data_IF_263018107521
#
_entry.id   IF_263018107521
#
_cell.length_a   1.000
_cell.length_b   1.000
_cell.length_c   1.000
_cell.angle_alpha   90.00
_cell.angle_beta   90.00
_cell.angle_gamma   90.00
#
_symmetry.space_group_name_H-M   'P 1'
#
loop_
_entity.id
_entity.type
_entity.pdbx_description
1 polymer ?
#
# COMPACT_ATOMS: atom_id res chain seq x y z
N UNK A 1 -11.42 20.65 14.86
CA UNK A 1 -9.47 20.80 14.41
C UNK A 1 -9.38 19.14 14.01
N UNK A 2 -8.85 18.55 12.93
CA UNK A 2 -8.44 17.14 12.22
C UNK A 2 -7.03 16.88 13.42
N UNK A 3 -7.41 16.27 13.42
CA UNK A 3 -5.54 15.51 14.16
C UNK A 3 -5.13 15.31 13.58
N UNK A 4 -3.62 15.81 13.83
CA UNK A 4 -2.24 15.74 13.26
C UNK A 4 -2.13 14.81 13.48
N UNK A 5 -1.52 14.26 12.41
CA UNK A 5 -1.20 13.02 11.66
C UNK A 5 0.63 12.63 11.47
N UNK A 6 1.72 12.40 12.80
CA UNK A 6 2.57 12.37 12.94
C UNK A 6 3.47 11.87 11.55
N UNK A 7 4.44 12.58 10.97
CA UNK A 7 4.67 11.83 9.43
C UNK A 7 5.23 10.45 9.85
N UNK A 8 5.36 9.60 9.16
CA UNK A 8 5.89 8.45 9.37
C UNK A 8 6.70 8.07 7.45
N UNK A 9 8.15 7.89 7.58
CA UNK A 9 8.85 8.07 6.67
C UNK A 9 9.26 6.36 6.34
N UNK A 10 8.98 5.55 6.88
CA UNK A 10 9.37 3.62 6.82
C UNK A 10 8.52 3.23 7.73
N UNK A 11 7.06 2.86 7.15
CA UNK A 11 6.15 2.51 6.96
C UNK A 11 6.11 0.65 6.51
N UNK A 12 6.30 0.09 7.45
CA UNK A 12 7.47 -1.69 7.07
C UNK A 12 5.34 -2.97 7.31
N UNK A 13 5.32 -3.68 6.48
CA UNK A 13 4.40 -5.02 6.65
C UNK A 13 4.33 -4.96 8.36
N UNK A 14 3.45 -4.83 8.47
CA UNK A 14 3.25 -5.93 10.47
C UNK A 14 3.11 -4.63 11.27
N UNK A 15 3.23 -3.63 10.64
CA UNK A 15 3.28 -2.05 11.50
C UNK A 15 1.95 -1.36 11.19
N UNK A 16 1.42 -0.90 12.28
CA UNK A 16 -0.07 0.17 11.21
C UNK A 16 0.07 1.00 10.56
N UNK A 17 -1.06 1.19 10.03
CA UNK A 17 -1.11 2.33 8.98
C UNK A 17 -2.36 2.71 8.64
N UNK A 18 -2.84 4.49 8.24
CA UNK A 18 -3.41 5.23 8.01
C UNK A 18 -4.52 4.60 7.04
N UNK A 19 -5.95 4.62 7.08
CA UNK A 19 -6.37 3.76 5.75
C UNK A 19 -7.90 4.67 5.86
N UNK A 20 -8.35 5.16 4.75
CA UNK A 20 -9.87 5.36 4.27
C UNK A 20 -10.51 4.51 4.49
N UNK A 21 -12.05 4.43 5.60
CA UNK A 21 -12.58 3.37 5.36
C UNK A 21 -14.14 4.02 5.07
N UNK A 22 -15.45 3.30 4.83
CA UNK A 22 -16.62 3.88 4.78
C UNK A 22 -17.13 4.43 3.82
N UNK A 23 -18.62 4.40 3.50
CA UNK A 23 -19.23 4.85 2.67
C UNK A 23 -20.59 5.05 3.48
N UNK A 24 -21.70 6.30 3.51
CA UNK A 24 -20.77 7.51 2.26
C UNK A 24 -20.20 8.22 3.48
N UNK A 25 -19.76 7.94 4.57
CA UNK A 25 -19.33 9.00 4.99
C UNK A 25 -17.83 8.29 5.15
N UNK A 26 -16.67 8.57 4.45
CA UNK A 26 -15.23 8.26 4.98
C UNK A 26 -14.95 8.51 6.30
N UNK A 27 -14.01 8.07 6.77
CA UNK A 27 -13.18 8.12 8.36
C UNK A 27 -11.84 7.16 8.07
N UNK A 28 -11.06 7.96 8.24
CA UNK A 28 -9.96 7.59 9.14
C UNK A 28 -10.30 6.39 10.04
N UNK A 29 -8.82 5.78 9.68
CA UNK A 29 -8.84 4.21 10.63
C UNK A 29 -7.54 3.51 10.71
N UNK A 30 -6.98 3.04 12.34
CA UNK A 30 -6.09 2.84 12.16
C UNK A 30 -5.57 1.41 11.98
N UNK A 31 -5.09 0.81 10.96
CA UNK A 31 -5.64 -0.86 10.82
C UNK A 31 -4.25 -1.73 10.38
N UNK A 32 -3.30 -2.67 10.97
CA UNK A 32 -2.77 -3.25 10.83
C UNK A 32 -2.02 -3.65 9.17
N UNK A 33 -1.08 -3.52 8.80
CA UNK A 33 -0.55 -3.97 7.49
C UNK A 33 -0.18 -5.44 7.29
N UNK A 34 -1.08 -6.17 6.80
CA UNK A 34 -0.81 -7.17 6.99
C UNK A 34 -2.29 -7.88 6.92
N UNK A 35 -3.13 -8.36 6.06
CA UNK A 35 -4.44 -9.15 6.18
C UNK A 35 -4.34 -10.36 6.42
N UNK A 36 -5.42 -10.60 7.65
CA UNK A 36 -5.90 -11.82 8.68
C UNK A 36 -7.30 -12.42 7.54
N UNK A 37 -6.65 -13.50 6.84
CA UNK A 37 -7.94 -14.26 6.57
C UNK A 37 -9.54 -14.37 7.80
N UNK A 38 -10.71 -14.16 6.91
CA UNK A 38 -11.77 -14.60 7.69
C UNK A 38 -12.04 -16.31 8.57
N UNK A 39 -10.92 -16.73 8.21
CA UNK A 39 -11.46 -18.33 8.46
C UNK A 39 -10.36 -18.45 9.86
N UNK A 40 -9.30 -18.18 9.70
CA UNK A 40 -8.47 -17.68 10.66
C UNK A 40 -8.45 -17.68 11.93
N UNK A 41 -8.95 -19.00 12.76
CA UNK A 41 -9.11 -18.77 14.04
C UNK A 41 -8.00 -18.10 14.62
N UNK A 42 -6.86 -18.17 14.84
CA UNK A 42 -5.81 -17.91 15.97
C UNK A 42 -5.03 -16.84 15.20
N UNK A 43 -5.56 -15.74 14.77
CA UNK A 43 -4.73 -14.57 14.37
C UNK A 43 -3.75 -14.16 14.67
N UNK A 44 -2.88 -14.62 16.04
CA UNK A 44 -1.57 -14.04 16.44
C UNK A 44 -0.77 -15.09 15.85
N UNK A 45 -1.33 -16.83 15.20
CA UNK A 45 0.30 -17.30 14.72
C UNK A 45 -0.21 -17.73 13.07
N UNK A 46 -1.34 -16.49 12.69
CA UNK A 46 -1.77 -16.41 11.48
C UNK A 46 -0.49 -16.10 10.26
N UNK A 47 -0.32 -16.56 9.36
CA UNK A 47 0.65 -15.97 8.09
C UNK A 47 -0.26 -14.82 7.55
N UNK A 48 -0.09 -13.33 7.70
CA UNK A 48 -0.50 -12.54 7.32
C UNK A 48 -0.08 -11.86 6.02
N UNK A 49 -0.92 -11.47 5.01
CA UNK A 49 -1.05 -11.11 3.97
C UNK A 49 -1.21 -10.05 3.50
N UNK A 50 -0.16 -9.84 2.97
CA UNK A 50 0.26 -8.18 2.56
C UNK A 50 -0.17 -7.14 1.44
N UNK A 51 -0.11 -7.98 0.52
CA UNK A 51 -0.58 -7.72 -1.01
C UNK A 51 -1.29 -8.61 -1.62
N UNK A 52 -2.11 -8.03 -2.58
CA UNK A 52 -3.44 -8.94 -3.39
C UNK A 52 -2.99 -8.32 -4.62
N UNK A 53 -2.94 -9.18 -5.47
CA UNK A 53 -3.37 -9.14 -7.17
C UNK A 53 -3.93 -8.52 -7.46
N UNK A 54 -4.54 -7.85 -8.42
CA UNK A 54 -5.37 -6.83 -8.97
C UNK A 54 -6.17 -8.10 -9.87
N UNK A 55 -5.47 -8.76 -10.69
CA UNK A 55 -5.42 -10.16 -11.55
C UNK A 55 -6.36 -10.70 -10.80
N UNK A 56 -6.34 -11.50 -9.55
CA UNK A 56 -7.05 -12.46 -9.29
C UNK A 56 -7.77 -12.21 -7.48
N UNK A 57 -7.82 -10.50 -7.32
CA UNK A 57 -8.36 -10.05 -5.93
C UNK A 57 -10.06 -10.33 -5.71
N UNK A 58 -11.06 -10.37 -7.11
CA UNK A 58 -12.45 -10.81 -6.65
C UNK A 58 -12.47 -12.27 -6.80
N UNK A 59 -11.20 -13.29 -6.87
CA UNK A 59 -11.67 -14.84 -7.08
C UNK A 59 -11.20 -15.48 -5.74
N UNK A 60 -9.95 -15.01 -5.41
CA UNK A 60 -9.09 -15.66 -4.17
C UNK A 60 -9.90 -15.37 -3.06
N UNK A 61 -10.24 -16.96 -2.40
CA UNK A 61 -10.71 -17.06 -1.16
C UNK A 61 -10.70 -16.04 0.35
N UNK A 62 -9.06 -15.37 0.06
CA UNK A 62 -9.10 -14.16 1.08
C UNK A 62 -9.19 -13.43 0.44
N UNK A 63 -9.29 -12.90 -0.43
CA UNK A 63 -9.64 -11.49 -0.37
C UNK A 63 -11.00 -11.31 -1.48
N UNK A 64 -11.75 -12.08 -1.96
CA UNK A 64 -12.73 -11.62 -3.01
C UNK A 64 -14.49 -11.02 -1.64
N UNK A 65 -14.38 -11.76 -0.58
CA UNK A 65 -15.15 -11.03 0.43
C UNK A 65 -15.02 -9.62 0.84
N UNK A 66 -13.43 -9.76 0.69
CA UNK A 66 -13.61 -8.22 1.52
C UNK A 66 -13.35 -7.13 -0.09
N UNK A 67 -12.86 -7.87 -1.15
CA UNK A 67 -12.99 -7.25 -2.10
C UNK A 67 -14.29 -6.22 -2.27
N UNK A 68 -15.48 -6.85 -2.15
CA UNK A 68 -16.96 -6.66 -2.33
C UNK A 68 -17.60 -6.12 -1.31
N UNK A 69 -16.98 -5.59 0.01
CA UNK A 69 -17.60 -5.62 1.22
C UNK A 69 -16.71 -4.22 2.05
N UNK A 70 -15.53 -4.72 1.89
CA UNK A 70 -14.50 -3.90 3.15
C UNK A 70 -13.15 -3.29 1.87
N UNK A 71 -13.45 -2.76 1.40
CA UNK A 71 -12.20 -1.86 0.79
C UNK A 71 -11.69 -0.55 1.82
N UNK A 72 -10.29 0.25 1.36
CA UNK A 72 -9.93 1.14 1.82
C UNK A 72 -9.06 1.75 0.60
N UNK A 73 -8.75 2.68 1.10
CA UNK A 73 -7.85 3.67 0.60
C UNK A 73 -6.60 4.25 1.71
N UNK A 74 -4.98 3.91 1.11
CA UNK A 74 -4.30 4.03 1.52
C UNK A 74 -3.41 5.67 1.17
N UNK A 75 -3.13 6.32 1.78
CA UNK A 75 -2.98 7.30 1.87
C UNK A 75 -1.46 7.64 1.73
N UNK A 76 -0.66 7.71 0.96
CA UNK A 76 0.70 7.44 0.93
C UNK A 76 1.66 8.36 -0.04
N UNK A 77 2.90 9.47 0.27
CA UNK A 77 3.67 10.34 -0.26
C UNK A 77 4.16 9.27 -0.83
N UNK A 78 4.86 7.94 -1.30
CA UNK A 78 5.79 7.44 -1.95
C UNK A 78 5.66 5.82 -1.19
N UNK A 79 6.21 5.08 -1.92
CA UNK A 79 6.46 3.48 -1.60
C UNK A 79 8.35 3.17 -2.08
N UNK A 80 8.49 1.84 -0.94
CA UNK A 80 9.72 1.65 -1.42
C UNK A 80 9.67 0.16 -2.35
N UNK A 81 10.67 0.20 -3.53
CA UNK A 81 11.37 -1.26 -3.94
C UNK A 81 12.64 -1.10 -4.51
N UNK A 82 12.95 -2.83 -4.02
CA UNK A 82 13.94 -3.13 -4.42
C UNK A 82 14.46 -3.62 -5.73
N UNK A 83 15.79 -2.48 -6.37
CA UNK A 83 16.34 -3.30 -7.78
C UNK A 83 17.08 -4.12 -6.85
N UNK A 84 17.65 -5.57 -7.50
CA UNK A 84 18.09 -6.58 -7.46
C UNK A 84 19.45 -6.70 -8.64
N UNK A 85 20.41 -6.69 -8.27
CA UNK A 85 21.60 -6.41 -9.56
C UNK A 85 22.71 -6.81 -8.66
N UNK A 86 23.56 -7.48 -9.56
CA UNK A 86 24.87 -8.10 -8.67
C UNK A 86 24.95 -8.96 -7.49
N UNK A 87 23.42 -9.11 -7.07
CA UNK A 87 23.38 -9.88 -5.75
C UNK A 87 23.11 -8.69 -4.71
N UNK A 88 23.34 -7.67 -4.95
CA UNK A 88 23.69 -6.96 -3.81
C UNK A 88 21.54 -6.13 -4.50
N UNK A 89 20.90 -5.46 -3.11
CA UNK A 89 19.60 -4.88 -3.30
C UNK A 89 19.61 -3.54 -3.31
N UNK A 90 19.46 -2.73 -3.93
CA UNK A 90 19.55 -1.15 -3.85
C UNK A 90 17.84 -0.71 -3.72
N UNK A 91 17.59 -0.43 -2.46
CA UNK A 91 16.21 0.73 -2.02
C UNK A 91 15.95 1.95 -3.48
N UNK A 92 15.03 1.75 -3.67
CA UNK A 92 14.21 3.03 -4.39
C UNK A 92 12.84 3.57 -3.75
N UNK A 93 13.15 4.59 -3.41
CA UNK A 93 11.95 5.34 -3.09
C UNK A 93 11.15 5.87 -4.43
N UNK A 94 9.52 5.50 -4.87
CA UNK A 94 9.08 5.61 -5.50
C UNK A 94 7.55 6.53 -4.90
N UNK A 95 7.49 7.98 -5.65
CA UNK A 95 6.65 9.12 -5.91
C UNK A 95 6.22 9.53 -6.87
N UNK A 96 5.10 9.92 -6.57
CA UNK A 96 4.13 10.74 -7.44
C UNK A 96 5.00 12.18 -7.89
N UNK A 97 4.86 12.83 -9.31
CA UNK A 97 5.33 13.81 -10.00
C UNK A 97 4.12 14.80 -9.81
N UNK A 98 3.29 14.93 -9.66
CA UNK A 98 2.28 16.24 -10.19
C UNK A 98 1.13 16.12 -9.31
N UNK A 99 1.28 15.38 -7.80
CA UNK A 99 0.59 15.38 -6.70
C UNK A 99 0.89 14.57 -5.69
N UNK A 100 0.73 15.36 -4.04
CA UNK A 100 1.35 15.09 -3.25
C UNK A 100 1.65 13.89 -2.38
N UNK A 101 0.00 12.84 -3.01
CA UNK A 101 -0.20 11.41 -2.73
C UNK A 101 -0.33 10.52 -3.23
N UNK A 102 -0.30 9.72 -3.19
CA UNK A 102 -1.01 7.97 -3.72
C UNK A 102 -2.43 7.89 -2.80
N UNK A 103 -3.34 7.60 -3.29
CA UNK A 103 -4.42 7.01 -3.08
C UNK A 103 -4.50 5.47 -3.57
N UNK A 104 -3.90 4.53 -2.69
CA UNK A 104 -3.58 3.27 -2.99
C UNK A 104 -4.79 2.51 -2.23
N UNK A 105 -5.08 1.60 -3.79
CA UNK A 105 -6.18 1.00 -3.31
C UNK A 105 -6.31 -0.40 -2.48
N UNK A 106 -6.90 -0.82 -1.58
CA UNK A 106 -6.43 -1.43 -0.51
C UNK A 106 -7.82 -2.36 0.08
N UNK A 107 -7.57 -3.38 0.98
CA UNK A 107 -8.62 -4.56 0.82
C UNK A 107 -8.57 -4.40 2.78
N UNK A 108 -9.95 -4.29 3.39
CA UNK A 108 -9.27 -4.52 5.02
C UNK A 108 -10.41 -5.55 5.33
N UNK A 109 -10.07 -5.81 6.40
CA UNK A 109 -10.79 -6.89 7.60
C UNK A 109 -11.02 -6.32 8.81
N UNK A 110 -12.51 -5.59 9.52
CA UNK A 110 -12.57 -4.47 10.67
C UNK A 110 -12.39 -5.65 11.95
N UNK A 111 -11.94 -7.17 12.25
CA UNK A 111 -12.22 -7.77 13.29
C UNK A 111 -10.94 -7.24 13.86
N UNK A 112 -11.29 -7.32 15.01
CA UNK A 112 -9.71 -7.11 15.99
C UNK A 112 -9.07 -8.29 16.45
N UNK A 113 -7.63 -7.71 16.11
CA UNK A 113 -6.78 -8.90 16.46
C UNK A 113 -5.67 -8.37 15.60
N UNK A 114 -5.29 -7.66 14.96
CA UNK A 114 -4.26 -6.97 14.33
C UNK A 114 -3.43 -5.92 15.18
N UNK A 115 -1.85 -5.34 14.83
CA UNK A 115 -1.38 -4.15 15.21
C UNK A 115 -2.90 -2.88 15.05
N UNK A 116 -3.12 -2.27 15.80
CA UNK A 116 -3.81 -1.10 15.89
C UNK A 116 -5.14 -1.28 15.95
N UNK A 117 -5.63 -2.35 16.34
CA UNK A 117 -6.89 -2.53 17.15
C UNK A 117 -7.94 -2.12 15.87
N UNK A 118 -8.11 -1.77 15.01
CA UNK A 118 -9.43 -1.36 14.52
C UNK A 118 -9.64 -2.63 12.98
N UNK A 119 -8.57 -3.63 12.96
CA UNK A 119 -8.42 -3.92 12.05
C UNK A 119 -7.12 -4.29 10.91
N UNK A 120 -7.58 -5.42 10.05
CA UNK A 120 -6.14 -5.43 9.23
C UNK A 120 -6.51 -5.75 7.80
N UNK A 121 -5.56 -5.20 7.11
CA UNK A 121 -5.45 -4.83 5.46
C UNK A 121 -4.53 -5.40 4.47
N UNK A 122 -4.67 -5.94 3.14
CA UNK A 122 -3.72 -6.18 2.56
C UNK A 122 -3.78 -4.78 1.33
N UNK A 123 -2.68 -4.12 0.39
CA UNK A 123 -2.50 -3.59 -0.56
C UNK A 123 -2.91 -4.23 -1.79
N UNK A 124 -3.32 -3.35 -2.58
CA UNK A 124 -4.23 -4.22 -4.05
C UNK A 124 -2.57 -4.27 -5.37
N UNK A 125 -2.26 -4.86 -5.52
CA UNK A 125 -1.12 -4.44 -6.57
C UNK A 125 -1.12 -4.89 -8.34
N UNK A 126 -0.93 -4.45 -9.43
CA UNK A 126 -1.29 -3.70 -10.49
C UNK A 126 0.43 -4.69 -11.19
N UNK A 127 0.74 -4.33 -12.67
CA UNK A 127 1.81 -4.29 -13.52
C UNK A 127 2.18 -2.86 -13.19
N UNK A 128 3.59 -2.91 -12.79
CA UNK A 128 4.48 -1.67 -12.78
C UNK A 128 4.49 -0.93 -13.89
N UNK A 129 4.78 0.64 -13.41
CA UNK A 129 4.45 1.69 -14.34
C UNK A 129 6.40 1.32 -15.35
N UNK A 130 5.57 2.04 -16.47
CA UNK A 130 7.39 2.30 -17.18
C UNK A 130 8.34 2.63 -16.69
N UNK A 131 8.41 3.57 -16.07
CA UNK A 131 9.59 3.99 -15.28
C UNK A 131 9.97 3.60 -14.12
N UNK A 132 9.31 2.30 -13.70
CA UNK A 132 9.35 1.14 -12.49
C UNK A 132 9.87 0.13 -12.95
N UNK A 133 9.18 -0.62 -13.66
CA UNK A 133 9.25 -2.05 -14.43
C UNK A 133 10.56 -1.96 -14.14
N UNK A 134 11.68 -1.27 -14.37
CA UNK A 134 13.16 -2.12 -14.50
C UNK A 134 13.74 -2.36 -12.99
N UNK A 135 13.05 -1.73 -12.10
CA UNK A 135 13.19 -1.68 -10.43
C UNK A 135 12.08 -3.33 -10.19
N UNK A 136 11.52 -3.26 -10.35
CA UNK A 136 10.20 -4.05 -9.72
C UNK A 136 9.05 -4.28 -10.74
N UNK A 137 8.45 -5.55 -11.09
CA UNK A 137 7.61 -5.76 -11.83
C UNK A 137 6.34 -5.58 -11.69
N UNK A 138 6.14 -5.34 -10.47
CA UNK A 138 4.55 -4.83 -9.31
C UNK A 138 4.83 -3.30 -9.23
N UNK A 139 3.07 -2.62 -8.71
CA UNK A 139 3.19 -1.65 -8.04
C UNK A 139 2.19 -1.78 -7.62
N UNK A 140 1.85 -1.02 -6.24
CA UNK A 140 0.43 -0.38 -5.92
C UNK A 140 -0.60 -0.01 -6.57
N UNK A 141 -1.82 -0.80 -6.57
CA UNK A 141 -2.86 -0.38 -7.65
C UNK A 141 -3.19 1.72 -6.78
N UNK A 142 -2.92 2.24 -7.86
CA UNK A 142 -2.78 3.94 -7.55
C UNK A 142 -4.43 4.33 -8.03
N UNK A 143 -5.33 4.67 -7.26
CA UNK A 143 -6.64 4.66 -7.71
C UNK A 143 -6.22 6.62 -8.04
N UNK A 144 -7.36 7.24 -8.92
CA UNK A 144 -7.31 8.74 -9.46
C UNK A 144 -8.66 9.30 -7.83
N UNK A 145 -8.56 10.39 -7.84
CA UNK A 145 -9.25 11.32 -7.02
C UNK A 145 -10.82 10.96 -6.96
N UNK A 146 -11.09 11.09 -8.17
CA UNK A 146 -12.52 10.86 -8.89
C UNK A 146 -13.05 9.83 -8.84
N UNK A 147 -12.15 8.63 -8.74
CA UNK A 147 -12.66 7.31 -8.35
C UNK A 147 -12.87 6.64 -6.87
N UNK A 148 -12.39 7.42 -5.80
CA UNK A 148 -12.40 7.64 -4.21
C UNK A 148 -13.93 6.76 -3.99
N UNK A 149 -14.74 7.85 -4.00
CA UNK A 149 -16.10 7.43 -3.75
C UNK A 149 -16.52 6.00 -4.48
N UNK A 150 -16.47 6.07 -5.73
CA UNK A 150 -16.83 4.46 -6.57
C UNK A 150 -16.09 3.48 -5.68
N UNK A 151 -14.63 3.36 -5.56
CA UNK A 151 -13.80 1.94 -4.94
C UNK A 151 -14.19 1.68 -3.79
N UNK A 152 -15.09 2.89 -2.60
CA UNK A 152 -14.97 2.87 -0.87
C UNK A 152 -16.85 2.84 -1.15
N UNK A 153 -17.38 2.91 -2.07
CA UNK A 153 -18.76 2.46 -2.04
C UNK A 153 -19.07 1.25 -1.87
N UNK A 154 -19.80 0.31 -1.09
CA UNK A 154 -20.45 -1.19 -1.08
C UNK A 154 -21.28 -1.66 -2.06
N UNK A 155 -22.10 -0.44 -2.92
CA UNK A 155 -23.31 -0.61 -3.89
C UNK A 155 -22.40 -1.12 -5.36
N UNK A 156 -20.63 -0.55 -5.42
CA UNK A 156 -20.26 -0.50 -6.75
C UNK A 156 -20.07 -1.84 -7.01
N UNK A 157 -20.64 -2.78 -8.08
CA UNK A 157 -20.44 -4.06 -8.89
C UNK A 157 -18.83 -4.88 -9.16
N UNK A 158 -18.27 -5.40 -8.85
CA UNK A 158 -17.29 -6.16 -8.63
C UNK A 158 -16.12 -5.60 -10.16
N UNK A 159 -17.12 -5.73 -11.16
CA UNK A 159 -16.60 -5.31 -12.53
C UNK A 159 -15.64 -4.10 -12.90
N UNK A 160 -16.81 -3.02 -12.02
CA UNK A 160 -16.88 -1.72 -12.63
C UNK A 160 -15.62 -1.15 -11.14
N UNK A 161 -15.37 -2.09 -10.15
CA UNK A 161 -14.24 -2.35 -9.31
C UNK A 161 -13.30 -2.52 -9.90
N UNK A 162 -13.09 -3.80 -10.97
CA UNK A 162 -11.79 -4.07 -11.39
C UNK A 162 -10.96 -3.30 -12.40
N UNK A 163 -12.16 -2.34 -13.25
CA UNK A 163 -11.64 -1.49 -14.01
C UNK A 163 -11.02 -0.15 -13.30
N UNK A 164 -11.31 0.15 -11.83
CA UNK A 164 -10.28 1.30 -11.25
C UNK A 164 -8.86 0.57 -11.18
N UNK A 165 -8.69 -0.59 -10.80
CA UNK A 165 -7.42 -1.61 -10.99
C UNK A 165 -6.46 -1.67 -11.87
N UNK A 166 -6.29 -0.53 -12.39
CA UNK A 166 -5.49 -0.27 -13.77
C UNK A 166 -4.26 0.26 -13.55
N UNK A 167 -3.11 -0.59 -14.19
CA UNK A 167 -1.65 0.42 -13.95
C UNK A 167 -1.72 1.88 -13.81
N UNK A 168 -0.85 2.63 -12.87
CA UNK A 168 -1.12 3.87 -12.76
C UNK A 168 -0.86 4.69 -13.98
N UNK A 169 -1.07 5.34 -14.06
CA UNK A 169 -0.97 6.31 -15.52
C UNK A 169 -0.74 7.93 -15.64
N UNK A 170 -0.29 7.72 -14.33
CA UNK A 170 0.42 9.60 -13.90
C UNK A 170 1.78 9.74 -13.67
N UNK A 171 2.34 10.42 -13.99
CA UNK A 171 3.49 10.74 -13.35
C UNK A 171 4.31 10.12 -12.25
N UNK A 172 5.21 9.65 -12.42
CA UNK A 172 5.77 8.67 -11.23
C UNK A 172 7.39 8.97 -11.38
N UNK A 173 8.27 9.14 -10.24
CA UNK A 173 9.96 9.32 -10.29
C UNK A 173 10.22 8.06 -9.21
N UNK A 174 11.01 7.60 -9.48
CA UNK A 174 11.90 6.55 -8.96
C UNK A 174 13.35 7.32 -8.55
N UNK A 175 14.22 7.20 -7.60
CA UNK A 175 15.35 7.51 -7.09
C UNK A 175 15.97 6.50 -5.90
N UNK A 176 17.48 5.95 -5.89
CA UNK A 176 18.05 6.02 -5.05
C UNK A 176 17.80 6.44 -4.07
N UNK A 177 17.90 5.63 -2.68
CA UNK A 177 17.83 5.53 -1.53
C UNK A 177 19.00 5.20 -0.61
N UNK A 178 19.47 5.33 0.59
CA UNK A 178 20.08 4.58 1.44
C UNK A 178 19.83 3.36 1.83
N UNK A 179 20.89 2.39 1.95
CA UNK A 179 19.75 0.73 2.59
C UNK A 179 19.50 1.53 4.27
N UNK A 180 19.70 2.37 4.40
CA UNK A 180 19.10 2.64 6.18
C UNK A 180 17.64 2.49 6.05
N UNK A 181 16.57 2.33 5.48
CA UNK A 181 15.06 1.93 4.89
C UNK A 181 15.03 0.64 5.04
N UNK A 182 16.20 -0.03 5.34
CA UNK A 182 16.19 -2.01 5.49
C UNK A 182 15.71 -2.05 6.64
N UNK A 183 16.50 -1.24 7.65
CA UNK A 183 15.55 -1.13 9.53
C UNK A 183 14.98 -0.66 9.60
N UNK A 184 13.52 -1.19 9.87
CA UNK A 184 12.37 -0.77 10.15
C UNK A 184 12.18 0.19 11.65
N UNK A 185 13.36 0.04 12.04
CA UNK A 185 13.66 1.16 13.10
C UNK A 185 13.95 3.01 12.43
N UNK A 186 14.28 2.67 11.96
CA UNK A 186 14.50 3.55 11.26
C UNK A 186 13.59 4.54 10.59
N UNK A 187 12.49 5.32 10.98
CA UNK A 187 11.54 6.11 10.81
C UNK A 187 11.72 8.05 10.13
N UNK A 188 12.64 8.34 9.71
CA UNK A 188 13.03 9.59 9.77
C UNK A 188 13.10 10.13 8.02
N UNK A 189 13.13 11.21 7.94
CA UNK A 189 13.13 12.05 6.51
C UNK A 189 14.86 11.18 5.72
N UNK A 190 15.69 10.95 6.53
CA UNK A 190 16.66 10.45 5.37
C UNK A 190 16.44 9.18 5.16
N UNK A 191 15.11 8.46 5.77
CA UNK A 191 14.86 7.33 4.68
C UNK A 191 14.31 7.78 3.22
N UNK A 192 14.09 8.74 2.78
CA UNK A 192 13.89 9.09 1.70
C UNK A 192 14.44 10.27 0.98
N UNK A 193 15.60 10.39 1.63
CA UNK A 193 16.69 11.53 0.82
C UNK A 193 17.06 10.83 -0.32
N UNK A 194 17.24 11.26 -1.40
CA UNK A 194 18.24 11.21 -2.45
C UNK A 194 19.36 10.74 -2.15
N UNK A 195 19.74 9.32 -2.29
CA UNK A 195 21.56 8.79 -2.13
C UNK A 195 22.05 9.47 -3.24
N UNK A 196 23.35 10.06 -2.19
CA UNK A 196 24.32 10.89 -3.04
C UNK A 196 25.37 10.02 -3.62
N UNK A 197 25.54 9.57 -4.85
CA UNK A 197 26.16 9.22 -5.84
C UNK A 197 27.49 8.49 -5.12
N UNK A 198 28.24 9.56 -3.96
CA UNK A 198 29.28 9.02 -3.21
C UNK A 198 29.01 8.35 -2.08
N UNK A 199 27.64 7.96 -1.81
CA UNK A 199 27.52 7.30 -0.35
C UNK A 199 27.61 5.90 -1.07
N UNK A 200 27.26 5.49 -2.13
CA UNK A 200 27.28 3.95 -2.60
C UNK A 200 28.53 3.11 -1.72
N UNK A 201 27.82 1.94 -1.28
CA UNK A 201 28.64 0.86 -0.36
C UNK A 201 29.51 0.44 -1.97
N UNK A 202 30.61 0.27 -1.77
CA UNK A 202 32.07 0.25 -2.49
C UNK A 202 31.65 -1.45 -2.28
#
# INVERSE_FOLDING_TARGET
MAPEIPPRFNIAPGTVILSITGSPVPRAAWVGWGLIPPWVKDPANAKAIINARAETVAEKPSFRGAFRRHRCVVPASGYFEWHSAGGRKQPYYVCPTKQELFGIAALWDPRPGGPGGEGTCALITTPAHAATRDIHDRMPAVLRPEDYGRWLDPATAPDALLELLQPFAGGVRAYPVSSRVNAVRNDDPQCIAVMDPRDEPR
#
